data_IF_181901791469
#
_entry.id   IF_181901791469
#
_cell.length_a   1.000
_cell.length_b   1.000
_cell.length_c   1.000
_cell.angle_alpha   90.00
_cell.angle_beta   90.00
_cell.angle_gamma   90.00
#
_symmetry.space_group_name_H-M   'P 1'
#
loop_
_entity.id
_entity.type
_entity.pdbx_description
1 polymer ?
#
# COMPACT_ATOMS: atom_id res chain seq x y z
N UNK A 1 -16.00 -34.92 -25.07
CA UNK A 1 -16.30 -34.25 -24.13
C UNK A 1 -15.68 -34.12 -22.96
N UNK A 2 -15.35 -32.61 -22.65
CA UNK A 2 -14.04 -32.62 -21.28
C UNK A 2 -14.91 -31.76 -20.29
N UNK A 3 -14.91 -32.69 -19.61
CA UNK A 3 -15.11 -31.76 -18.03
C UNK A 3 -14.70 -31.12 -17.63
N UNK A 4 -14.62 -29.68 -17.19
CA UNK A 4 -13.46 -28.92 -16.56
C UNK A 4 -14.33 -28.67 -14.97
N UNK A 5 -13.26 -29.23 -14.15
CA UNK A 5 -13.06 -29.07 -12.76
C UNK A 5 -12.48 -27.97 -12.56
N UNK A 6 -13.00 -26.45 -12.00
CA UNK A 6 -11.97 -25.45 -11.42
C UNK A 6 -12.00 -25.73 -9.87
N UNK A 7 -10.33 -25.56 -9.86
CA UNK A 7 -10.31 -25.90 -8.33
C UNK A 7 -9.20 -24.76 -7.85
N UNK A 8 -9.37 -24.64 -6.76
CA UNK A 8 -7.84 -23.72 -6.44
C UNK A 8 -6.92 -24.09 -6.22
N UNK A 9 -5.52 -23.29 -6.30
CA UNK A 9 -4.25 -23.79 -6.58
C UNK A 9 -3.83 -24.56 -5.46
N UNK A 10 -4.49 -24.59 -4.12
CA UNK A 10 -3.96 -25.20 -2.70
C UNK A 10 -4.90 -26.87 -2.94
N UNK A 11 -5.25 -27.11 -3.98
CA UNK A 11 -5.86 -28.31 -3.69
C UNK A 11 -5.36 -28.98 -5.57
N UNK A 12 -4.32 -28.18 -5.89
CA UNK A 12 -3.78 -28.96 -7.18
C UNK A 12 -2.77 -30.59 -6.78
N UNK A 13 -2.74 -30.63 -5.51
CA UNK A 13 -1.79 -31.51 -5.38
C UNK A 13 -2.52 -32.73 -4.60
N UNK A 14 -4.02 -32.22 -4.74
CA UNK A 14 -5.04 -33.23 -3.93
C UNK A 14 -5.48 -34.38 -5.16
N UNK A 15 -5.14 -33.42 -6.68
CA UNK A 15 -6.42 -34.28 -7.47
C UNK A 15 -5.27 -34.00 -8.55
N UNK A 16 -3.76 -34.22 -8.92
CA UNK A 16 -2.55 -33.87 -9.54
C UNK A 16 -1.48 -33.94 -8.87
N UNK A 17 -0.38 -34.99 -9.75
CA UNK A 17 0.83 -34.86 -9.22
C UNK A 17 1.90 -33.86 -9.45
N UNK A 18 0.89 -32.38 -9.21
CA UNK A 18 1.52 -31.35 -9.89
C UNK A 18 1.98 -30.65 -8.50
N UNK A 19 2.86 -29.98 -8.12
CA UNK A 19 3.19 -29.19 -7.08
C UNK A 19 3.68 -27.70 -7.09
N UNK A 20 2.98 -26.59 -6.60
CA UNK A 20 3.43 -25.32 -6.72
C UNK A 20 4.40 -25.06 -6.20
N UNK A 21 5.29 -24.19 -7.10
CA UNK A 21 6.37 -23.65 -6.71
C UNK A 21 6.12 -21.78 -6.54
N UNK A 22 7.03 -21.70 -5.36
CA UNK A 22 7.16 -20.15 -4.94
C UNK A 22 8.45 -19.64 -5.31
N UNK A 23 8.29 -18.47 -6.15
CA UNK A 23 9.73 -17.61 -6.15
C UNK A 23 10.37 -16.66 -5.13
N UNK A 24 10.67 -16.61 -4.27
CA UNK A 24 11.37 -15.60 -3.66
C UNK A 24 12.44 -14.81 -4.19
N UNK A 25 12.33 -13.09 -4.27
CA UNK A 25 13.09 -12.67 -4.99
C UNK A 25 13.82 -11.79 -3.79
N UNK A 26 15.68 -11.34 -3.78
CA UNK A 26 15.79 -10.62 -3.18
C UNK A 26 17.00 -9.65 -3.96
N UNK A 27 16.87 -8.62 -3.19
CA UNK A 27 17.38 -7.69 -3.64
C UNK A 27 18.26 -6.61 -2.73
N UNK A 28 19.61 -6.08 -2.96
CA UNK A 28 20.14 -5.37 -1.87
C UNK A 28 20.65 -4.34 -2.28
N UNK A 29 20.21 -3.14 -1.66
CA UNK A 29 21.06 -1.61 -2.63
C UNK A 29 21.90 -0.91 -1.05
N UNK A 30 22.95 -0.15 -1.69
CA UNK A 30 23.20 0.64 -1.28
C UNK A 30 22.53 1.33 -0.35
N UNK A 31 22.88 1.59 0.97
CA UNK A 31 21.77 2.89 1.85
C UNK A 31 23.04 3.88 2.91
N UNK A 32 23.03 4.54 3.08
CA UNK A 32 23.72 5.30 4.15
C UNK A 32 23.25 6.07 5.20
N UNK A 33 21.64 7.00 3.87
CA UNK A 33 20.38 7.52 4.90
C UNK A 33 20.01 6.94 5.97
N UNK A 34 19.60 7.72 6.93
CA UNK A 34 18.68 7.36 8.19
C UNK A 34 17.52 6.66 7.87
N UNK A 35 17.58 5.78 8.80
CA UNK A 35 16.32 4.48 8.48
C UNK A 35 15.01 5.44 9.19
N UNK A 36 14.94 6.48 9.82
CA UNK A 36 14.51 7.20 9.86
C UNK A 36 13.01 7.86 8.60
N UNK A 37 14.14 8.64 7.56
CA UNK A 37 13.84 9.24 6.14
C UNK A 37 13.48 8.25 5.72
N UNK A 38 13.40 6.52 5.66
CA UNK A 38 13.46 5.38 4.75
C UNK A 38 11.80 5.39 5.11
N UNK A 39 11.66 5.16 6.65
CA UNK A 39 10.63 4.81 7.27
C UNK A 39 9.25 6.24 6.78
N UNK A 40 9.30 7.12 6.99
CA UNK A 40 8.54 8.37 7.01
C UNK A 40 8.02 8.01 5.21
N UNK A 41 9.09 8.04 4.02
CA UNK A 41 8.61 7.72 2.93
C UNK A 41 8.03 6.72 2.68
N UNK A 42 8.38 5.63 3.14
CA UNK A 42 7.54 4.34 3.17
C UNK A 42 6.09 4.33 3.82
N UNK A 43 5.81 5.07 4.61
CA UNK A 43 4.73 5.53 5.35
C UNK A 43 3.95 6.56 4.26
N UNK A 44 4.59 7.40 3.90
CA UNK A 44 3.55 8.23 2.68
C UNK A 44 3.50 7.08 1.56
N UNK A 45 4.07 6.34 0.98
CA UNK A 45 3.94 5.31 -0.38
C UNK A 45 2.91 4.79 0.33
N UNK A 46 2.53 3.66 1.29
CA UNK A 46 2.04 2.72 1.89
C UNK A 46 0.96 3.00 2.98
N UNK A 47 0.83 4.10 3.52
CA UNK A 47 -0.05 4.07 4.47
C UNK A 47 0.35 3.63 6.02
N UNK A 48 0.75 2.12 6.13
CA UNK A 48 1.39 1.57 7.41
C UNK A 48 2.19 0.45 6.73
N UNK A 49 3.43 1.11 7.70
CA UNK A 49 4.83 0.28 8.03
C UNK A 49 4.68 0.02 9.44
N UNK A 50 4.60 -1.76 8.99
CA UNK A 50 5.23 -2.64 9.89
C UNK A 50 6.21 -2.67 10.50
N UNK A 51 6.79 -2.31 11.72
CA UNK A 51 8.09 -2.68 12.28
C UNK A 51 8.35 -3.76 13.09
N UNK A 52 8.46 -4.63 12.19
CA UNK A 52 9.48 -6.43 12.89
C UNK A 52 10.35 -6.09 13.70
N UNK A 53 11.14 -5.21 13.86
CA UNK A 53 12.77 -5.44 14.38
C UNK A 53 13.03 -4.16 14.17
N UNK A 54 14.26 -3.65 15.01
CA UNK A 54 14.56 -2.59 15.17
C UNK A 54 15.39 -1.94 13.55
N UNK A 55 15.75 -2.56 12.96
CA UNK A 55 16.44 -3.32 11.65
C UNK A 55 15.32 -3.91 10.45
N UNK A 56 14.53 -4.36 10.92
CA UNK A 56 13.64 -5.06 10.15
C UNK A 56 12.13 -4.23 9.84
N UNK A 57 12.16 -3.77 8.55
CA UNK A 57 10.47 -3.02 8.13
C UNK A 57 9.65 -4.28 7.72
N UNK A 58 8.48 -3.97 7.29
CA UNK A 58 7.49 -4.78 6.29
C UNK A 58 7.03 -3.62 5.59
N UNK A 59 6.48 -3.57 4.06
CA UNK A 59 5.75 -2.59 3.51
C UNK A 59 4.58 -3.49 2.47
N UNK A 60 3.62 -2.80 2.05
CA UNK A 60 2.20 -3.40 1.64
C UNK A 60 2.22 -4.96 2.39
N UNK A 61 2.31 -5.41 3.73
CA UNK A 61 2.34 -6.47 4.15
C UNK A 61 3.22 -7.65 3.16
N UNK A 62 3.91 -7.05 2.19
CA UNK A 62 4.51 -8.53 1.21
C UNK A 62 6.22 -8.19 0.87
N UNK A 63 6.23 -7.03 1.36
CA UNK A 63 7.80 -6.49 1.03
C UNK A 63 8.43 -6.61 2.44
N UNK A 64 9.43 -7.61 2.79
CA UNK A 64 10.51 -7.17 3.77
C UNK A 64 11.55 -6.59 3.70
N UNK A 65 12.08 -5.28 4.50
CA UNK A 65 12.85 -4.73 4.92
C UNK A 65 13.71 -4.71 5.69
N UNK A 66 14.78 -5.16 5.46
CA UNK A 66 16.19 -5.32 6.34
C UNK A 66 17.03 -4.37 6.38
N UNK A 67 17.69 -3.61 6.90
CA UNK A 67 19.02 -2.46 7.20
C UNK A 67 19.98 -3.39 7.77
N UNK A 68 21.55 -3.27 6.83
CA UNK A 68 21.84 -3.70 7.25
C UNK A 68 23.69 -3.22 6.73
N UNK A 69 24.48 -3.04 7.55
CA UNK A 69 25.95 -2.53 7.46
C UNK A 69 25.87 -1.89 6.09
N UNK A 70 25.12 -0.58 5.91
CA UNK A 70 25.05 0.63 4.74
C UNK A 70 24.40 -0.07 3.59
N UNK A 71 23.17 -1.17 3.49
CA UNK A 71 22.80 -1.76 2.73
C UNK A 71 21.48 -1.95 2.66
N UNK A 72 20.21 -1.92 2.27
CA UNK A 72 18.90 -2.22 2.01
C UNK A 72 18.50 -3.06 1.66
N UNK A 73 18.42 -4.44 1.87
CA UNK A 73 17.63 -5.81 1.71
C UNK A 73 16.26 -5.78 1.55
N UNK A 74 15.90 -5.75 0.54
CA UNK A 74 13.88 -6.00 0.27
C UNK A 74 14.27 -7.26 -0.48
N UNK A 75 13.29 -8.44 -0.21
CA UNK A 75 12.90 -9.56 0.16
C UNK A 75 11.21 -9.78 -0.16
N UNK A 76 10.66 -10.82 -0.91
CA UNK A 76 9.50 -10.65 -1.42
C UNK A 76 8.87 -12.19 -2.31
N UNK A 77 8.10 -12.54 -2.10
CA UNK A 77 7.58 -13.61 -3.28
C UNK A 77 7.34 -12.88 -4.86
N UNK A 78 7.89 -13.35 -5.83
CA UNK A 78 7.73 -13.03 -6.53
C UNK A 78 6.06 -12.88 -7.68
N UNK A 79 5.60 -12.29 -7.76
CA UNK A 79 4.48 -12.00 -8.49
C UNK A 79 4.28 -10.79 -9.03
N UNK A 80 3.01 -10.42 -10.26
CA UNK A 80 3.37 -9.24 -10.95
C UNK A 80 2.54 -7.90 -9.77
N UNK A 81 1.81 -8.46 -9.14
CA UNK A 81 1.43 -7.02 -7.87
C UNK A 81 2.83 -6.73 -6.94
N UNK A 82 3.41 -8.08 -6.45
CA UNK A 82 4.06 -7.71 -5.37
C UNK A 82 5.60 -7.14 -6.29
N UNK A 83 5.91 -7.57 -7.22
CA UNK A 83 7.19 -7.01 -8.05
C UNK A 83 6.84 -5.70 -7.76
N UNK A 84 5.35 -4.93 -8.66
CA UNK A 84 5.43 -3.66 -8.65
C UNK A 84 5.40 -3.17 -7.25
N UNK A 85 4.80 -3.92 -5.81
CA UNK A 85 5.14 -3.05 -4.63
C UNK A 85 6.74 -2.87 -4.28
N UNK A 86 7.28 -4.17 -4.80
CA UNK A 86 8.96 -3.80 -4.54
C UNK A 86 9.60 -2.31 -5.59
N UNK A 87 9.33 -2.52 -6.78
CA UNK A 87 9.70 -1.59 -7.44
C UNK A 87 9.15 -0.18 -6.78
N UNK A 88 8.21 -0.18 -6.23
CA UNK A 88 7.81 1.41 -5.17
C UNK A 88 8.52 1.47 -4.20
N UNK A 89 8.73 0.57 -3.80
CA UNK A 89 9.79 0.12 -2.01
C UNK A 89 11.26 0.72 -2.40
N UNK A 90 11.74 0.34 -3.39
CA UNK A 90 12.90 0.82 -4.21
C UNK A 90 12.46 1.91 -4.54
N UNK A 91 11.74 2.67 -5.02
CA UNK A 91 12.15 3.95 -5.64
C UNK A 91 12.18 4.73 -4.00
N UNK A 92 11.54 4.40 -3.13
CA UNK A 92 11.36 4.84 -2.05
C UNK A 92 12.55 4.63 -0.98
N UNK A 93 13.52 3.82 -1.39
CA UNK A 93 15.20 3.98 -0.93
C UNK A 93 16.00 4.56 -1.39
N UNK A 94 15.85 4.84 -2.60
CA UNK A 94 16.79 5.34 -3.74
C UNK A 94 16.57 6.84 -3.63
N UNK A 95 14.89 7.36 -3.26
CA UNK A 95 14.95 8.89 -3.07
C UNK A 95 15.24 9.30 -1.18
N UNK A 96 15.06 8.08 0.02
CA UNK A 96 16.13 8.36 1.11
C UNK A 96 17.58 8.48 0.29
N UNK A 97 18.34 8.27 -0.42
CA UNK A 97 19.24 8.16 -0.30
C UNK A 97 19.89 9.14 -1.27
N UNK A 98 19.28 9.55 -2.02
CA UNK A 98 19.28 11.18 -2.89
C UNK A 98 19.17 12.64 -2.00
N UNK A 99 18.25 12.04 -0.32
CA UNK A 99 17.76 13.26 -0.31
C UNK A 99 19.25 13.73 1.02
N UNK A 100 19.53 14.92 1.12
CA UNK A 100 20.83 15.68 1.55
C UNK A 100 20.21 15.50 3.10
N UNK A 101 21.46 14.43 3.99
CA UNK A 101 21.24 14.07 5.18
C UNK A 101 21.44 15.02 6.21
N UNK A 102 22.02 16.93 5.76
CA UNK A 102 21.67 17.29 6.40
C UNK A 102 20.02 17.92 6.23
N UNK A 103 19.14 17.93 5.51
CA UNK A 103 18.37 18.15 5.92
C UNK A 103 17.30 17.63 6.76
N UNK A 104 17.31 17.95 7.61
CA UNK A 104 16.50 17.99 9.10
C UNK A 104 14.68 18.12 9.11
N UNK A 105 14.36 18.41 7.93
CA UNK A 105 13.27 18.52 7.71
C UNK A 105 12.46 17.42 7.10
N UNK A 106 11.76 16.49 7.70
CA UNK A 106 11.10 15.24 7.73
C UNK A 106 9.81 16.15 7.50
N UNK A 107 9.48 16.46 6.83
CA UNK A 107 7.62 17.30 7.13
C UNK A 107 6.92 15.95 8.45
N UNK A 108 6.28 16.78 9.06
CA UNK A 108 5.33 16.25 10.38
C UNK A 108 3.84 15.48 9.16
N UNK A 109 3.88 14.19 9.40
CA UNK A 109 2.98 13.62 9.02
C UNK A 109 1.57 14.67 9.26
N UNK A 110 1.36 15.63 8.28
CA UNK A 110 0.42 16.04 8.48
C UNK A 110 -0.93 14.97 8.47
N UNK A 111 -1.43 15.09 9.99
CA UNK A 111 -2.92 14.37 10.37
C UNK A 111 -3.89 14.90 9.29
N UNK A 112 -4.10 14.12 8.45
CA UNK A 112 -5.06 14.71 7.55
C UNK A 112 -6.21 14.55 8.13
N UNK A 113 -6.87 15.82 8.35
CA UNK A 113 -8.03 16.18 9.32
C UNK A 113 -9.31 15.33 9.09
N UNK A 114 -9.80 14.56 9.43
CA UNK A 114 -10.90 13.72 8.92
C UNK A 114 -12.08 14.75 8.50
N UNK A 115 -11.96 15.73 8.99
CA UNK A 115 -13.08 17.03 9.23
C UNK A 115 -13.17 17.44 7.76
N UNK A 116 -11.99 18.18 7.34
CA UNK A 116 -11.42 18.36 5.68
C UNK A 116 -11.37 17.78 4.51
N UNK A 117 -10.75 16.49 4.99
CA UNK A 117 -11.03 15.15 4.17
C UNK A 117 -12.43 14.99 3.63
N UNK A 118 -13.32 14.57 4.80
CA UNK A 118 -14.93 14.77 4.58
C UNK A 118 -15.26 15.78 3.90
N UNK A 119 -15.39 16.76 4.00
CA UNK A 119 -15.79 18.60 3.25
C UNK A 119 -15.66 18.24 1.68
N UNK A 120 -13.75 17.93 1.55
CA UNK A 120 -13.63 17.72 0.00
C UNK A 120 -13.79 16.38 -0.38
N UNK A 121 -14.36 15.22 0.06
CA UNK A 121 -15.10 14.34 -0.38
C UNK A 121 -16.49 14.44 -0.68
N UNK A 122 -17.03 15.00 -0.43
CA UNK A 122 -18.36 15.31 -0.45
C UNK A 122 -18.63 17.03 -1.39
N UNK A 123 -17.80 17.78 -1.49
CA UNK A 123 -17.60 18.66 -2.74
C UNK A 123 -17.35 17.63 -4.22
N UNK A 124 -16.13 16.93 -4.15
CA UNK A 124 -16.20 16.40 -5.02
C UNK A 124 -16.98 15.32 -5.51
N UNK A 125 -17.81 14.83 -4.95
CA UNK A 125 -19.26 13.85 -5.31
C UNK A 125 -20.28 14.65 -5.40
N UNK A 126 -20.44 16.22 -4.92
CA UNK A 126 -21.30 16.82 -5.32
C UNK A 126 -21.08 17.50 -6.73
N UNK A 127 -19.70 17.70 -7.08
CA UNK A 127 -19.17 18.35 -8.07
C UNK A 127 -19.65 17.04 -9.57
N UNK A 128 -19.35 15.67 -9.13
CA UNK A 128 -19.78 14.92 -10.12
C UNK A 128 -21.28 14.24 -10.51
N UNK A 129 -21.90 14.46 -9.28
CA UNK A 129 -23.13 13.58 -9.57
C UNK A 129 -24.69 14.61 -9.07
N UNK A 130 -23.93 15.83 -8.31
CA UNK A 130 -24.85 16.74 -8.93
C UNK A 130 -24.91 16.81 -6.90
N UNK A 131 -26.13 18.07 -6.48
CA UNK A 131 -25.66 18.70 -5.17
C UNK A 131 -27.12 17.29 -4.48
N UNK A 132 -27.85 17.07 -5.02
CA UNK A 132 -29.35 16.38 -4.67
C UNK A 132 -28.96 14.96 -4.80
N UNK A 133 -27.86 14.13 -5.45
CA UNK A 133 -27.55 13.30 -5.09
C UNK A 133 -26.68 12.59 -3.92
N UNK A 134 -25.92 13.57 -3.90
CA UNK A 134 -24.76 13.61 -2.49
C UNK A 134 -25.28 14.56 -0.92
N UNK A 135 -25.59 13.45 0.27
CA UNK A 135 -26.35 14.87 1.26
C UNK A 135 -25.24 15.60 1.60
N UNK A 136 -25.49 16.52 1.76
CA UNK A 136 -24.64 17.48 2.63
C UNK A 136 -23.86 17.63 3.47
N UNK A 137 -24.44 16.76 4.86
CA UNK A 137 -23.85 16.39 5.65
C UNK A 137 -24.30 14.73 5.88
N UNK A 138 -23.16 14.00 6.77
CA UNK A 138 -23.84 12.82 7.14
C UNK A 138 -23.31 12.69 8.61
N UNK A 139 -23.54 11.93 9.61
CA UNK A 139 -23.09 12.01 10.71
C UNK A 139 -22.75 10.06 10.48
N UNK A 140 -21.29 10.11 11.45
CA UNK A 140 -20.71 8.80 11.30
C UNK A 140 -19.79 8.62 10.05
N UNK A 141 -19.44 7.23 9.83
CA UNK A 141 -18.67 6.61 8.68
C UNK A 141 -18.90 6.45 7.28
N UNK A 142 -20.52 6.77 7.27
CA UNK A 142 -20.86 5.97 5.83
C UNK A 142 -21.86 7.54 5.20
N UNK A 143 -20.90 7.62 4.06
CA UNK A 143 -21.79 8.50 3.41
C UNK A 143 -22.35 7.49 1.93
N UNK A 144 -23.22 8.13 1.75
CA UNK A 144 -24.37 7.50 0.24
C UNK A 144 -23.84 8.67 -0.68
N UNK A 145 -24.11 7.84 -1.69
CA UNK A 145 -24.46 8.09 -2.91
C UNK A 145 -25.75 7.67 -3.80
N UNK A 146 -26.99 8.61 -4.23
CA UNK A 146 -27.89 8.17 -5.21
C UNK A 146 -27.98 9.14 -6.75
N UNK A 147 -27.77 7.96 -7.31
CA UNK A 147 -28.16 8.46 -8.63
C UNK A 147 -28.87 7.64 -9.82
N UNK A 148 -29.97 8.39 -10.32
CA UNK A 148 -31.23 7.38 -10.80
C UNK A 148 -31.84 6.30 -9.68
N UNK A 149 -31.98 6.84 -8.78
CA UNK A 149 -32.76 5.48 -8.18
C UNK A 149 -31.73 4.21 -7.56
N UNK A 150 -31.01 4.30 -7.56
CA UNK A 150 -29.33 3.36 -7.43
C UNK A 150 -28.54 4.07 -5.99
N UNK A 151 -28.76 3.34 -5.06
CA UNK A 151 -27.60 3.79 -4.25
C UNK A 151 -26.66 3.18 -3.44
N UNK A 152 -25.45 3.73 -3.78
CA UNK A 152 -24.26 3.27 -2.97
C UNK A 152 -23.80 3.88 -1.75
N UNK A 153 -23.02 2.78 -1.22
CA UNK A 153 -22.89 2.98 0.20
C UNK A 153 -21.01 2.83 0.29
N UNK A 154 -20.66 4.21 0.76
CA UNK A 154 -19.23 4.57 1.00
C UNK A 154 -18.95 4.50 2.41
N UNK A 155 -18.20 3.52 2.67
CA UNK A 155 -17.60 3.32 4.07
C UNK A 155 -16.36 3.80 4.83
N UNK A 156 -16.20 5.32 5.71
CA UNK A 156 -15.13 6.11 5.44
C UNK A 156 -14.18 5.73 6.74
#
# INVERSE_FOLDING_TARGET
NFNYHMLAPSDLTKYTDMNMSTVIQQQSIYFTSSMNVLRYLLTQLTGTVEALEDKKLRAFQAIDITLDNKMVTLEWVATPVNDMFADCVLTAVLQAESLDPASKFLPVPSKMDRMHFKECLIEMLQEMFGEDSVPKIFKGEKLYVTVDGKKANIDL
#
